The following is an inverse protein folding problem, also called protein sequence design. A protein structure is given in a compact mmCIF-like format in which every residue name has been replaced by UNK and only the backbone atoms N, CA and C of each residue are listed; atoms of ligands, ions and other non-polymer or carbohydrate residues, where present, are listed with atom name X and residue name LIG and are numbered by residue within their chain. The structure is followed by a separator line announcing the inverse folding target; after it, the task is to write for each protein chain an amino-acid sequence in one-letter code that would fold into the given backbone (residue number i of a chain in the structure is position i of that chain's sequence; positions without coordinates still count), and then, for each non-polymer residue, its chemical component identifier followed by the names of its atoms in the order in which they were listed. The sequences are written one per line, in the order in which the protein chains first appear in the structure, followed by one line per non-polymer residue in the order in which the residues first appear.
data_IF_556308528156
#
_entry.id   IF_556308528156
#
_cell.length_a   1.000
_cell.length_b   1.000
_cell.length_c   1.000
_cell.angle_alpha   90.00
_cell.angle_beta   90.00
_cell.angle_gamma   90.00
#
_symmetry.space_group_name_H-M   'P 1'
#
loop_
_entity.id
_entity.type
_entity.pdbx_description
1 polymer ?
#
# COMPACT_ATOMS: atom_id res chain seq x y z
N UNK A 1 -11.26 8.31 0.92
CA UNK A 1 -11.46 9.60 -0.11
C UNK A 1 -12.59 10.33 1.05
N UNK A 2 -12.79 10.40 2.28
CA UNK A 2 -13.69 10.60 3.30
C UNK A 2 -13.60 12.16 2.91
N UNK A 3 -12.84 13.00 3.86
CA UNK A 3 -12.13 14.21 3.47
C UNK A 3 -12.36 15.30 1.97
N UNK A 4 -12.05 14.62 1.07
CA UNK A 4 -12.11 15.11 -0.03
C UNK A 4 -13.83 15.33 -0.70
N UNK A 5 -14.05 13.92 -0.05
CA UNK A 5 -15.77 14.10 -0.54
C UNK A 5 -16.87 15.14 0.17
N UNK A 6 -16.67 15.08 1.79
CA UNK A 6 -17.33 16.14 2.74
C UNK A 6 -16.26 17.57 2.43
N UNK A 7 -15.53 17.67 1.96
CA UNK A 7 -15.35 19.15 1.76
C UNK A 7 -14.52 19.66 2.95
N UNK A 8 -14.12 18.31 3.80
CA UNK A 8 -13.11 18.87 4.97
C UNK A 8 -11.68 19.31 4.76
N UNK A 9 -10.97 18.85 3.28
CA UNK A 9 -10.21 19.62 2.28
C UNK A 9 -10.43 19.13 1.12
N UNK A 10 -9.84 20.10 0.16
CA UNK A 10 -9.69 20.97 -1.13
C UNK A 10 -9.07 19.40 -1.91
N UNK A 11 -7.88 19.43 -1.30
CA UNK A 11 -6.82 18.21 -2.13
C UNK A 11 -5.94 17.65 -0.87
N UNK A 12 -5.70 16.42 -1.04
CA UNK A 12 -4.79 15.62 -0.01
C UNK A 12 -3.44 14.69 -0.81
N UNK A 13 -2.74 14.77 0.21
CA UNK A 13 -1.94 13.72 -0.40
C UNK A 13 -1.81 12.49 0.61
N UNK A 14 -2.32 11.01 -0.27
CA UNK A 14 -2.34 10.11 0.34
C UNK A 14 -1.47 9.04 0.10
N UNK A 15 -0.76 8.42 1.15
CA UNK A 15 0.93 7.66 1.06
C UNK A 15 0.60 6.43 2.32
N UNK A 16 1.76 5.33 1.55
CA UNK A 16 2.28 4.80 2.82
C UNK A 16 3.46 4.36 2.89
N UNK A 17 3.87 3.95 3.79
CA UNK A 17 5.42 3.27 3.85
C UNK A 17 5.70 2.14 4.30
N UNK A 18 6.59 1.25 4.24
CA UNK A 18 6.72 -0.35 4.95
C UNK A 18 8.23 -0.68 4.62
N UNK A 19 9.16 -0.65 5.61
CA UNK A 19 10.20 -1.29 5.99
C UNK A 19 10.14 -2.36 6.58
N UNK A 20 11.30 -3.50 6.41
CA UNK A 20 11.40 -4.50 7.13
C UNK A 20 12.81 -4.53 7.76
N UNK A 21 12.98 -3.35 8.80
CA UNK A 21 14.36 -2.64 9.81
C UNK A 21 15.01 -3.90 10.36
N UNK A 22 14.14 -4.43 10.81
CA UNK A 22 15.04 -5.82 11.70
C UNK A 22 14.48 -7.23 11.33
N UNK A 23 15.28 -8.28 12.32
CA UNK A 23 15.20 -9.65 11.59
C UNK A 23 14.21 -9.70 12.86
N UNK A 24 13.73 -9.30 14.01
CA UNK A 24 13.10 -9.66 14.66
C UNK A 24 11.67 -9.46 14.45
N UNK A 25 11.34 -8.81 13.68
CA UNK A 25 10.13 -8.38 12.84
C UNK A 25 10.09 -9.47 11.81
N UNK A 26 10.99 -9.81 10.95
CA UNK A 26 11.15 -10.64 9.96
C UNK A 26 10.47 -12.30 10.50
N UNK A 27 11.69 -12.30 12.17
CA UNK A 27 11.14 -13.67 12.20
C UNK A 27 9.73 -14.13 13.24
N UNK A 28 9.38 -12.82 13.62
CA UNK A 28 7.78 -12.74 14.27
C UNK A 28 7.15 -13.18 13.13
N UNK A 29 6.93 -12.61 11.77
CA UNK A 29 5.83 -12.94 10.63
C UNK A 29 6.06 -14.70 10.49
N UNK A 30 7.70 -15.30 10.29
CA UNK A 30 7.90 -16.62 9.86
C UNK A 30 7.31 -17.50 10.99
N UNK A 31 7.72 -17.23 11.94
CA UNK A 31 6.86 -18.22 13.52
C UNK A 31 5.71 -18.03 13.36
N UNK A 32 4.48 -16.82 12.68
CA UNK A 32 3.49 -17.11 12.19
C UNK A 32 2.89 -18.04 11.57
N UNK A 33 4.04 -18.15 10.62
CA UNK A 33 3.76 -19.29 9.26
C UNK A 33 3.07 -18.32 8.29
N UNK A 34 3.42 -17.35 8.11
CA UNK A 34 2.93 -15.87 7.38
C UNK A 34 3.82 -16.11 6.27
N UNK A 35 4.78 -16.60 5.92
CA UNK A 35 6.25 -16.19 5.18
C UNK A 35 6.13 -17.14 4.29
N UNK A 36 6.14 -17.11 2.82
CA UNK A 36 6.63 -18.25 2.16
C UNK A 36 7.85 -18.85 2.27
N UNK A 37 7.99 -20.24 2.06
CA UNK A 37 9.48 -20.60 2.12
C UNK A 37 10.39 -20.42 1.13
N UNK A 38 9.71 -19.82 0.06
CA UNK A 38 10.71 -19.41 -1.49
C UNK A 38 10.46 -18.03 -1.60
N UNK A 39 10.05 -17.20 -0.19
CA UNK A 39 10.23 -15.72 -0.22
C UNK A 39 9.44 -15.06 -1.70
N UNK A 40 7.96 -15.55 -2.21
CA UNK A 40 7.66 -15.47 -3.37
C UNK A 40 5.89 -15.92 -3.29
N UNK A 41 5.24 -14.54 -3.49
CA UNK A 41 3.90 -14.88 -3.31
C UNK A 41 2.94 -15.38 -4.86
N UNK A 42 2.49 -16.83 -4.16
CA UNK A 42 1.74 -17.41 -5.76
C UNK A 42 0.61 -17.26 -5.49
N UNK A 43 0.42 -16.00 -5.87
CA UNK A 43 -1.25 -15.42 -5.76
C UNK A 43 -1.60 -16.57 -6.59
N UNK A 44 -3.12 -16.82 -5.73
CA UNK A 44 -4.15 -17.57 -6.03
C UNK A 44 -3.40 -19.33 -7.37
N UNK A 45 -2.43 -19.33 -6.83
CA UNK A 45 -1.57 -20.31 -7.49
C UNK A 45 -2.04 -21.90 -6.15
N UNK A 46 -1.83 -23.06 -7.01
CA UNK A 46 -2.11 -24.25 -6.24
C UNK A 46 -1.09 -24.54 -4.98
N UNK A 47 -0.16 -23.92 -5.58
CA UNK A 47 1.14 -24.07 -4.13
C UNK A 47 1.52 -23.12 -3.43
N UNK A 48 0.27 -22.14 -3.19
CA UNK A 48 0.36 -21.09 -2.33
C UNK A 48 0.52 -21.51 -0.96
N UNK A 49 1.63 -21.02 -0.74
CA UNK A 49 2.23 -21.38 1.35
C UNK A 49 2.83 -20.48 2.31
N UNK A 50 1.79 -19.04 1.48
CA UNK A 50 2.24 -17.95 2.18
C UNK A 50 2.77 -16.70 1.43
N UNK A 51 3.30 -15.59 2.14
CA UNK A 51 3.39 -14.58 1.25
C UNK A 51 4.72 -14.04 1.60
N UNK A 52 5.61 -13.19 0.68
CA UNK A 52 6.81 -12.87 0.54
C UNK A 52 6.81 -11.22 1.46
N UNK A 53 7.56 -10.68 2.21
CA UNK A 53 7.80 -9.39 2.94
C UNK A 53 8.25 -8.52 1.79
N UNK A 54 7.93 -7.14 1.99
CA UNK A 54 8.32 -5.95 0.90
C UNK A 54 8.47 -4.69 1.06
N UNK A 55 9.25 -4.17 0.79
CA UNK A 55 9.52 -2.98 1.33
C UNK A 55 8.86 -2.10 -0.49
N UNK A 56 8.08 -0.39 0.69
CA UNK A 56 7.90 0.75 -0.33
C UNK A 56 7.29 1.62 0.21
N UNK A 57 7.38 2.42 -0.53
CA UNK A 57 7.06 3.82 0.06
C UNK A 57 6.48 4.21 -1.31
N UNK A 58 5.27 5.56 -1.04
CA UNK A 58 4.25 5.56 -2.32
C UNK A 58 3.38 6.78 -1.70
N UNK A 59 3.24 7.57 -2.45
CA UNK A 59 2.43 9.13 -2.26
C UNK A 59 1.75 8.92 -3.48
N UNK A 60 0.39 9.58 -3.36
CA UNK A 60 -0.31 9.92 -4.45
C UNK A 60 -1.11 11.39 -3.85
N UNK A 61 -1.38 12.80 -5.00
CA UNK A 61 -2.01 13.64 -4.88
C UNK A 61 -3.35 13.26 -5.25
N UNK A 62 -4.10 13.44 -4.18
CA UNK A 62 -6.05 13.57 -4.73
C UNK A 62 -6.28 14.97 -4.45
N UNK A 63 -7.22 14.88 -5.43
CA UNK A 63 -8.10 15.95 -5.60
C UNK A 63 -9.64 15.16 -5.98
N UNK A 64 -11.14 16.24 -5.85
CA UNK A 64 -12.40 15.57 -6.66
C UNK A 64 -12.03 15.83 -8.02
N UNK A 65 -12.47 15.25 -8.59
CA UNK A 65 -12.53 14.80 -9.85
C UNK A 65 -13.18 16.15 -11.37
N UNK A 66 -14.08 17.02 -10.47
CA UNK A 66 -14.45 18.36 -10.95
C UNK A 66 -13.58 19.61 -10.91
N UNK A 67 -12.71 19.34 -9.41
CA UNK A 67 -11.74 20.78 -9.13
C UNK A 67 -10.31 20.36 -9.87
N UNK A 68 -10.16 18.94 -10.15
CA UNK A 68 -9.14 18.29 -11.66
C UNK A 68 -9.49 19.06 -13.04
N UNK A 69 -10.56 19.14 -13.29
CA UNK A 69 -10.91 19.18 -14.94
C UNK A 69 -11.00 20.73 -14.93
N UNK A 70 -11.45 21.31 -13.94
CA UNK A 70 -11.10 22.63 -13.84
C UNK A 70 -10.55 23.55 -13.77
N UNK A 71 -9.24 22.92 -13.11
CA UNK A 71 -7.85 23.76 -13.32
C UNK A 71 -7.10 23.13 -13.82
N UNK A 72 -7.12 22.15 -14.52
CA UNK A 72 -6.70 21.71 -15.81
C UNK A 72 -5.77 20.57 -15.43
N UNK A 73 -5.67 19.88 -14.32
CA UNK A 73 -4.89 19.02 -13.95
C UNK A 73 -4.62 17.59 -14.44
N UNK A 74 -3.76 17.05 -14.74
CA UNK A 74 -3.30 15.48 -15.33
C UNK A 74 -3.96 14.63 -14.47
N UNK A 75 -4.84 14.14 -15.02
CA UNK A 75 -5.33 12.79 -14.32
C UNK A 75 -5.01 11.36 -14.66
#
# INVERSE_FOLDING_TARGET
CHALRYRDCEAAIAGGVNLILTLDQHMSTAKLCILSSTSTCHTFDASANGNAQAEGVRALYLKKLSDSIRDGDPI
#
